data_IF_497404476777
#
_entry.id   IF_497404476777
#
_cell.length_a   1.000
_cell.length_b   1.000
_cell.length_c   1.000
_cell.angle_alpha   90.00
_cell.angle_beta   90.00
_cell.angle_gamma   90.00
#
_symmetry.space_group_name_H-M   'P 1'
#
loop_
_entity.id
_entity.type
_entity.pdbx_description
1 polymer ?
#
# COMPACT_ATOMS: atom_id res chain seq x y z
N UNK A 1 -2.03 -5.95 32.76
CA UNK A 1 -0.75 -6.21 31.61
C UNK A 1 -1.25 -5.80 30.46
N UNK A 2 -1.52 -5.03 30.00
CA UNK A 2 -2.66 -5.40 27.98
C UNK A 2 -1.89 -4.38 27.81
N UNK A 3 -1.30 -4.98 26.58
CA UNK A 3 -0.07 -4.33 25.66
C UNK A 3 -1.18 -3.57 24.56
N UNK A 4 -0.96 -2.53 24.16
CA UNK A 4 -1.62 -2.15 23.58
C UNK A 4 -0.57 -2.46 21.87
N UNK A 5 -1.66 -2.90 20.84
CA UNK A 5 -1.70 -3.54 19.86
C UNK A 5 -0.06 -2.61 19.11
N UNK A 6 0.42 -3.03 18.87
CA UNK A 6 2.54 -2.99 18.70
C UNK A 6 2.61 -2.70 17.19
N UNK A 7 0.80 -2.38 16.37
CA UNK A 7 1.17 -2.14 14.55
C UNK A 7 1.22 -1.09 13.84
N UNK A 8 1.47 -0.28 14.88
CA UNK A 8 1.45 1.31 14.53
C UNK A 8 3.21 1.69 13.89
N UNK A 9 3.07 1.96 12.86
CA UNK A 9 4.57 2.73 12.12
C UNK A 9 5.30 4.00 13.14
N UNK A 10 6.33 3.81 13.99
CA UNK A 10 6.34 4.95 15.42
C UNK A 10 7.57 5.56 14.47
N UNK A 11 7.27 6.63 14.12
CA UNK A 11 7.94 7.49 13.27
C UNK A 11 9.37 7.96 13.90
N UNK A 12 9.71 8.00 14.85
CA UNK A 12 10.92 7.43 15.87
C UNK A 12 11.68 6.38 15.27
N UNK A 13 11.19 5.62 14.65
CA UNK A 13 12.02 4.24 14.47
C UNK A 13 12.25 4.81 12.82
N UNK A 14 11.38 5.60 12.08
CA UNK A 14 11.84 5.67 10.55
C UNK A 14 13.19 7.14 10.52
N UNK A 15 13.02 7.67 11.40
CA UNK A 15 13.97 9.04 11.68
C UNK A 15 14.98 8.16 12.32
N UNK A 16 15.28 7.23 13.13
CA UNK A 16 16.69 6.94 13.40
C UNK A 16 17.19 5.87 12.65
N UNK A 17 15.99 5.13 11.91
CA UNK A 17 16.75 4.04 10.52
C UNK A 17 17.83 5.34 9.31
N UNK A 18 16.79 5.77 8.81
CA UNK A 18 17.08 7.29 8.12
C UNK A 18 18.45 8.03 8.49
N UNK A 19 18.78 8.35 9.47
CA UNK A 19 19.90 8.79 10.07
C UNK A 19 21.03 7.71 10.00
N UNK A 20 20.69 6.08 10.63
CA UNK A 20 21.63 5.24 10.37
C UNK A 20 22.06 5.22 8.85
N UNK A 21 21.19 5.10 7.88
CA UNK A 21 21.39 4.89 6.44
C UNK A 21 22.48 5.76 5.62
N UNK A 22 21.57 7.59 5.80
CA UNK A 22 22.73 8.66 5.53
C UNK A 22 23.83 8.87 6.05
N UNK A 23 24.20 8.59 7.23
CA UNK A 23 25.40 8.17 8.03
C UNK A 23 26.39 7.31 7.81
N UNK A 24 25.41 6.45 7.33
CA UNK A 24 26.33 4.95 7.22
C UNK A 24 26.72 5.23 5.69
N UNK A 25 26.29 5.79 4.32
CA UNK A 25 26.65 6.22 3.18
C UNK A 25 28.08 7.21 3.31
N UNK A 26 28.12 8.39 4.38
CA UNK A 26 28.41 9.37 4.55
C UNK A 26 29.83 8.69 4.88
N UNK A 27 29.93 8.01 6.21
CA UNK A 27 31.18 7.72 6.79
C UNK A 27 32.06 6.20 6.78
N UNK A 28 30.68 4.76 6.38
CA UNK A 28 31.38 3.66 5.83
C UNK A 28 31.61 4.20 3.96
N UNK A 29 30.48 3.95 3.28
CA UNK A 29 30.60 4.39 1.62
C UNK A 29 31.22 5.22 1.48
N UNK A 30 31.55 6.09 1.99
CA UNK A 30 32.44 7.22 1.87
C UNK A 30 32.27 7.74 0.67
N UNK A 31 31.06 8.04 0.24
CA UNK A 31 29.69 8.91 -0.97
C UNK A 31 30.73 10.16 -0.85
N UNK A 32 31.48 10.61 -1.97
CA UNK A 32 31.65 12.20 -2.39
C UNK A 32 30.38 13.07 -1.91
N UNK A 33 30.17 13.58 -1.10
CA UNK A 33 28.86 14.42 -0.74
C UNK A 33 28.90 16.03 -0.30
N UNK A 34 28.99 17.13 -1.68
CA UNK A 34 28.86 18.54 -1.80
C UNK A 34 28.58 18.90 0.35
N UNK A 35 27.13 18.92 0.20
CA UNK A 35 26.31 19.26 1.04
C UNK A 35 26.07 17.59 1.87
N UNK A 36 26.76 17.42 3.15
CA UNK A 36 26.20 16.31 3.72
C UNK A 36 25.57 16.49 4.34
N UNK A 37 24.87 17.57 5.27
CA UNK A 37 24.20 17.71 5.74
C UNK A 37 22.66 18.14 5.06
N UNK A 38 22.82 18.80 4.04
CA UNK A 38 21.52 18.55 3.34
C UNK A 38 20.57 16.88 3.27
N UNK A 39 21.85 16.23 2.09
CA UNK A 39 21.54 14.79 2.01
C UNK A 39 21.04 14.62 3.45
N UNK A 40 21.48 14.55 4.32
CA UNK A 40 20.78 13.97 5.81
C UNK A 40 19.38 14.02 5.78
N UNK A 41 19.17 15.58 5.99
CA UNK A 41 18.21 16.51 5.79
C UNK A 41 16.86 16.25 4.67
N UNK A 42 17.51 15.72 3.46
CA UNK A 42 16.29 14.87 2.64
C UNK A 42 16.17 13.45 3.00
N UNK A 43 17.25 12.83 3.49
CA UNK A 43 16.60 11.80 3.66
C UNK A 43 15.68 11.38 5.41
N UNK A 44 15.81 12.60 6.05
CA UNK A 44 14.66 12.59 7.07
C UNK A 44 13.48 13.15 6.75
N UNK A 45 13.51 13.99 5.78
CA UNK A 45 12.42 14.54 4.88
C UNK A 45 11.60 13.15 4.32
N UNK A 46 12.33 12.31 3.60
CA UNK A 46 11.45 11.53 3.07
C UNK A 46 11.10 10.22 4.14
N UNK A 47 11.92 10.03 4.73
CA UNK A 47 11.70 9.39 5.95
C UNK A 47 10.08 9.81 6.81
N UNK A 48 9.78 10.47 7.15
CA UNK A 48 8.69 11.63 7.49
C UNK A 48 7.33 11.26 6.45
N UNK A 49 7.55 11.25 5.29
CA UNK A 49 6.77 11.33 4.39
C UNK A 49 6.30 9.77 4.14
N UNK A 50 7.30 9.18 3.86
CA UNK A 50 6.61 7.74 3.98
C UNK A 50 6.08 6.77 4.88
N UNK A 51 6.55 7.59 6.40
CA UNK A 51 6.05 7.04 7.29
C UNK A 51 4.49 7.48 7.77
N UNK A 52 4.31 8.93 7.47
CA UNK A 52 2.89 9.45 7.34
C UNK A 52 2.11 8.62 6.02
N UNK A 53 2.60 8.20 5.37
CA UNK A 53 1.94 7.78 3.33
C UNK A 53 1.46 6.29 4.30
N UNK A 54 2.24 5.38 4.58
CA UNK A 54 2.40 4.13 4.97
C UNK A 54 0.99 4.29 6.37
N UNK A 55 1.40 4.86 7.51
CA UNK A 55 0.65 5.54 8.53
C UNK A 55 -0.91 5.35 7.87
N UNK A 56 -1.36 6.36 6.56
CA UNK A 56 -2.57 6.90 6.64
C UNK A 56 -3.15 5.86 5.43
N UNK A 57 -2.55 5.08 4.81
CA UNK A 57 -2.84 4.08 3.68
C UNK A 57 -3.65 2.80 5.01
N UNK A 58 -2.75 2.37 5.68
CA UNK A 58 -3.18 1.39 6.95
C UNK A 58 -4.17 1.91 7.62
N UNK A 59 -3.97 3.05 8.41
CA UNK A 59 -4.78 3.20 9.19
C UNK A 59 -6.65 3.16 8.07
N UNK A 60 -6.84 3.98 7.26
CA UNK A 60 -8.00 3.80 6.24
C UNK A 60 -8.35 2.38 5.44
N UNK A 61 -7.40 1.58 5.44
CA UNK A 61 -7.83 0.05 4.40
C UNK A 61 -7.03 -0.75 5.44
N UNK A 62 -6.36 -0.33 6.43
CA UNK A 62 -5.51 -1.61 7.85
C UNK A 62 -5.04 -2.53 6.92
N UNK A 63 -5.52 -4.06 6.82
CA UNK A 63 -4.58 -5.37 5.94
C UNK A 63 -4.42 -5.01 4.33
N UNK A 64 -5.55 -4.16 3.97
CA UNK A 64 -4.91 -4.07 2.54
C UNK A 64 -4.23 -2.75 2.00
N UNK A 65 -4.38 -1.72 3.45
CA UNK A 65 -3.70 -1.08 3.01
C UNK A 65 -1.93 -0.94 3.19
N UNK A 66 -1.65 -1.77 4.30
CA UNK A 66 -0.23 -2.72 4.20
C UNK A 66 -0.06 -3.19 3.08
N UNK A 67 -0.81 -3.81 2.26
CA UNK A 67 -0.50 -4.26 1.02
C UNK A 67 -0.46 -3.49 0.47
N UNK A 68 -1.06 -2.52 0.13
CA UNK A 68 -1.22 -1.23 -1.39
C UNK A 68 -0.06 -0.92 -0.85
N UNK A 69 0.72 -0.02 0.19
CA UNK A 69 1.87 -0.01 0.45
C UNK A 69 3.30 -0.67 0.19
N UNK A 70 3.39 -1.79 0.30
CA UNK A 70 4.00 -2.53 -0.54
C UNK A 70 4.13 -2.33 -2.41
N UNK A 71 3.14 -2.49 -2.46
CA UNK A 71 2.87 -2.53 -3.53
C UNK A 71 3.37 -0.66 -4.59
N UNK A 72 2.90 -0.28 -3.74
CA UNK A 72 3.67 1.41 -3.77
C UNK A 72 4.94 1.26 -3.55
N UNK A 73 6.03 0.81 -3.50
CA UNK A 73 7.86 0.74 -2.66
C UNK A 73 7.75 -0.31 -3.91
N UNK A 74 7.14 -1.30 -4.50
CA UNK A 74 8.04 -2.08 -5.93
C UNK A 74 7.49 -1.11 -7.23
N UNK A 75 6.17 -0.61 -7.45
CA UNK A 75 5.83 0.50 -8.58
C UNK A 75 7.13 1.35 -8.50
N UNK A 76 7.23 2.00 -7.15
CA UNK A 76 8.44 3.28 -7.46
C UNK A 76 10.13 2.92 -7.75
N UNK A 77 10.30 1.66 -7.53
CA UNK A 77 11.81 1.68 -8.01
C UNK A 77 11.59 1.42 -9.26
N UNK A 78 11.28 1.14 -10.64
CA UNK A 78 11.58 1.33 -11.69
C UNK A 78 10.97 2.75 -11.97
N UNK A 79 9.88 3.31 -11.41
CA UNK A 79 9.47 4.27 -11.82
C UNK A 79 9.92 5.51 -11.55
N UNK A 80 10.76 5.31 -10.40
CA UNK A 80 11.65 7.15 -10.03
C UNK A 80 12.66 7.16 -10.53
N UNK A 81 13.40 6.98 -11.57
CA UNK A 81 14.58 7.07 -12.37
C UNK A 81 16.30 6.81 -11.68
N UNK A 82 16.21 6.21 -10.06
CA UNK A 82 17.16 6.06 -8.86
C UNK A 82 18.12 5.59 -9.78
N UNK A 83 17.69 4.16 -10.57
CA UNK A 83 18.34 3.08 -11.18
C UNK A 83 19.11 3.68 -12.68
N UNK A 84 18.10 4.04 -13.45
CA UNK A 84 18.59 4.23 -14.94
C UNK A 84 17.68 5.88 -15.13
N UNK A 85 18.10 6.71 -16.15
CA UNK A 85 17.40 7.95 -16.61
C UNK A 85 15.87 7.52 -17.04
N UNK A 86 15.05 8.43 -16.65
CA UNK A 86 13.70 8.36 -16.69
C UNK A 86 13.35 7.82 -18.46
N UNK A 87 14.04 8.76 -19.11
CA UNK A 87 14.08 8.44 -20.93
C UNK A 87 13.99 7.17 -21.38
N UNK A 88 15.06 6.69 -20.40
CA UNK A 88 15.26 5.02 -20.64
C UNK A 88 14.44 3.75 -20.84
N UNK A 89 13.02 4.04 -19.95
CA UNK A 89 12.42 3.39 -19.63
C UNK A 89 11.41 3.76 -20.20
N UNK A 90 10.32 2.69 -20.24
CA UNK A 90 9.30 2.41 -21.00
C UNK A 90 8.20 3.49 -20.60
N UNK A 91 7.25 3.87 -21.66
CA UNK A 91 6.46 5.27 -21.78
C UNK A 91 5.02 5.29 -20.98
N UNK A 92 4.80 4.41 -20.07
CA UNK A 92 4.24 3.51 -18.53
C UNK A 92 5.25 4.52 -17.52
N UNK A 93 6.38 4.69 -17.82
CA UNK A 93 7.35 4.47 -16.20
C UNK A 93 7.34 5.67 -16.52
N UNK A 94 7.32 6.07 -17.47
CA UNK A 94 7.31 7.98 -17.94
C UNK A 94 6.14 8.90 -17.23
N UNK A 95 5.52 8.20 -17.56
CA UNK A 95 4.03 8.74 -17.42
C UNK A 95 3.87 8.82 -15.77
N UNK A 96 3.89 8.28 -15.26
CA UNK A 96 4.01 8.02 -13.76
C UNK A 96 4.58 8.66 -12.55
N UNK A 97 6.16 8.85 -13.47
CA UNK A 97 7.32 9.82 -12.62
C UNK A 97 6.41 10.71 -12.03
N UNK A 98 6.14 11.66 -12.18
CA UNK A 98 5.90 12.54 -11.87
C UNK A 98 5.29 12.67 -10.84
N UNK A 99 4.31 11.77 -10.60
CA UNK A 99 3.78 11.49 -9.60
C UNK A 99 4.05 10.61 -8.22
N UNK A 100 5.22 10.49 -8.53
CA UNK A 100 5.96 9.31 -7.52
C UNK A 100 7.00 9.96 -6.47
N UNK A 101 6.73 9.62 -4.97
CA UNK A 101 7.10 10.69 -4.09
C UNK A 101 8.35 10.33 -4.31
N UNK A 102 8.95 9.10 -4.72
CA UNK A 102 10.28 9.26 -4.51
C UNK A 102 11.22 9.28 -5.64
N UNK A 103 10.67 10.13 -6.73
CA UNK A 103 10.99 10.99 -7.38
C UNK A 103 12.55 12.12 -7.41
N UNK A 104 11.28 12.72 -6.29
CA UNK A 104 11.63 14.20 -5.47
C UNK A 104 12.42 13.95 -4.58
N UNK A 105 12.28 12.31 -4.02
CA UNK A 105 13.30 12.21 -2.63
C UNK A 105 14.90 12.45 -3.25
N UNK A 106 14.79 11.35 -4.23
CA UNK A 106 16.39 10.58 -4.89
C UNK A 106 16.86 12.11 -5.72
N UNK A 107 16.16 13.15 -6.45
CA UNK A 107 16.30 14.43 -6.68
C UNK A 107 17.05 15.01 -5.68
N UNK A 108 16.24 15.45 -4.61
CA UNK A 108 16.76 16.27 -3.57
C UNK A 108 18.00 15.49 -3.04
N UNK A 109 18.29 14.28 -2.88
CA UNK A 109 19.69 13.57 -2.49
C UNK A 109 20.45 13.87 -3.40
N UNK A 110 20.15 13.45 -5.19
CA UNK A 110 21.24 13.97 -6.10
C UNK A 110 21.85 15.23 -5.65
N UNK A 111 21.32 15.94 -5.45
CA UNK A 111 21.63 17.63 -5.71
C UNK A 111 22.32 17.78 -4.53
N UNK A 112 22.33 17.18 -3.19
CA UNK A 112 23.00 17.05 -2.01
C UNK A 112 24.91 16.50 -2.37
N UNK A 113 24.43 15.80 -2.65
CA UNK A 113 26.03 14.93 -3.69
C UNK A 113 26.70 15.69 -4.24
N UNK A 114 25.75 16.00 -5.81
CA UNK A 114 26.25 16.87 -6.70
C UNK A 114 27.14 18.14 -6.71
N UNK A 115 25.73 19.00 -5.78
CA UNK A 115 25.62 20.15 -5.79
C UNK A 115 24.42 21.00 -6.16
N UNK A 116 24.27 21.92 -5.01
CA UNK A 116 22.88 22.83 -5.46
C UNK A 116 22.71 23.63 -6.59
N UNK A 117 21.78 23.43 -7.61
CA UNK A 117 21.32 24.62 -8.04
C UNK A 117 20.09 25.33 -7.75
N UNK A 118 20.62 26.73 -7.51
CA UNK A 118 19.39 27.35 -7.77
C UNK A 118 18.28 27.02 -6.18
N UNK A 119 17.07 26.99 -6.45
CA UNK A 119 16.17 26.41 -5.46
C UNK A 119 15.55 25.28 -5.91
N UNK A 120 15.95 23.90 -6.79
CA UNK A 120 15.52 23.11 -6.86
C UNK A 120 15.48 21.88 -6.16
N UNK A 121 16.32 22.00 -5.09
CA UNK A 121 16.65 21.16 -3.66
C UNK A 121 15.29 21.23 -3.01
N UNK A 122 14.97 22.54 -2.48
CA UNK A 122 13.71 22.92 -1.62
C UNK A 122 12.39 22.79 -2.26
N UNK A 123 12.32 23.12 -3.82
CA UNK A 123 11.72 22.56 -4.71
C UNK A 123 11.36 21.05 -4.87
N UNK A 124 12.20 20.18 -4.68
CA UNK A 124 11.71 19.01 -4.44
C UNK A 124 11.21 18.36 -3.06
N UNK A 125 11.98 18.69 -2.09
CA UNK A 125 11.62 18.74 -1.00
C UNK A 125 9.98 19.19 -0.61
N UNK A 126 9.39 20.26 -1.05
CA UNK A 126 8.44 20.90 -1.01
C UNK A 126 7.30 20.13 -1.67
N UNK A 127 7.52 19.67 -2.62
CA UNK A 127 6.67 18.47 -3.50
C UNK A 127 6.40 17.22 -2.83
N UNK A 128 7.82 17.08 -2.29
CA UNK A 128 7.82 16.09 -1.36
C UNK A 128 6.97 15.92 0.00
N UNK A 129 6.82 16.91 0.88
CA UNK A 129 6.66 17.40 1.58
C UNK A 129 4.29 17.50 1.42
N UNK A 130 4.28 17.58 0.72
CA UNK A 130 2.93 18.04 -0.33
C UNK A 130 2.19 16.76 -0.18
N UNK A 131 3.17 15.42 -0.76
CA UNK A 131 2.12 14.21 -0.36
C UNK A 131 2.13 13.90 1.10
N UNK A 132 2.38 14.26 2.34
CA UNK A 132 1.90 14.18 3.69
C UNK A 132 0.51 14.87 3.99
N UNK A 133 0.14 16.02 3.40
CA UNK A 133 -1.40 16.55 3.84
C UNK A 133 -2.53 15.48 2.66
N UNK A 134 -1.66 15.26 1.51
CA UNK A 134 -2.66 14.67 0.45
C UNK A 134 -3.08 12.89 1.43
N UNK A 135 -1.92 12.50 1.25
CA UNK A 135 -2.19 11.30 2.63
C UNK A 135 -2.80 11.31 3.66
N UNK A 136 -3.27 11.80 4.33
CA UNK A 136 -3.77 12.62 5.61
C UNK A 136 -5.02 12.78 5.02
N UNK A 137 -5.18 13.78 4.43
CA UNK A 137 -6.29 14.04 3.50
C UNK A 137 -7.57 12.76 3.27
N UNK A 138 -6.84 12.42 2.17
CA UNK A 138 -7.10 11.01 1.59
C UNK A 138 -7.83 10.27 2.78
N UNK A 139 -6.93 9.84 3.68
CA UNK A 139 -7.56 8.68 4.85
C UNK A 139 -7.84 9.24 5.60
N UNK A 140 -8.54 10.73 5.69
CA UNK A 140 -9.13 11.05 7.23
C UNK A 140 -10.70 11.45 6.68
N UNK A 141 -10.76 11.94 4.94
CA UNK A 141 -12.07 12.10 4.20
C UNK A 141 -12.17 10.70 3.81
N UNK A 142 -11.54 9.99 3.49
CA UNK A 142 -12.39 8.22 2.85
C UNK A 142 -12.82 7.47 4.66
N UNK A 143 -12.29 7.73 5.45
CA UNK A 143 -12.61 7.39 6.68
C UNK A 143 -14.09 7.91 7.28
N UNK A 144 -13.80 9.31 7.19
CA UNK A 144 -15.31 9.90 7.36
C UNK A 144 -16.35 9.31 5.96
N UNK A 145 -16.01 9.19 4.78
CA UNK A 145 -17.28 9.18 3.69
C UNK A 145 -17.81 7.82 3.91
N UNK A 146 -16.44 6.31 4.49
CA UNK A 146 -17.13 5.15 5.09
C UNK A 146 -18.10 5.15 5.60
N UNK A 147 -18.00 6.02 7.21
CA UNK A 147 -18.96 6.29 8.42
C UNK A 147 -20.13 6.99 7.72
N UNK A 148 -19.89 7.77 6.66
CA UNK A 148 -21.82 8.51 6.66
C UNK A 148 -21.95 7.87 5.17
N UNK A 149 -21.20 6.83 4.77
CA UNK A 149 -22.10 5.88 3.76
C UNK A 149 -22.38 4.75 4.51
N UNK A 150 -22.03 4.68 5.66
CA UNK A 150 -23.15 3.77 6.45
C UNK A 150 -24.17 4.23 7.08
N UNK A 151 -24.08 5.68 7.30
CA UNK A 151 -25.38 6.58 8.10
C UNK A 151 -26.45 6.63 7.20
N UNK A 152 -25.87 6.93 5.84
CA UNK A 152 -26.79 7.10 4.49
C UNK A 152 -27.37 5.46 3.97
N UNK A 153 -26.54 4.30 3.94
CA UNK A 153 -27.49 3.35 4.14
C UNK A 153 -28.45 2.71 5.21
N UNK A 154 -27.94 3.43 6.19
CA UNK A 154 -28.83 3.34 7.53
C UNK A 154 -30.02 3.90 7.30
N UNK A 155 -30.14 5.35 6.69
CA UNK A 155 -31.04 5.96 6.81
C UNK A 155 -31.99 5.29 5.17
N UNK A 156 -31.64 4.76 4.42
CA UNK A 156 -32.26 4.00 3.46
C UNK A 156 -33.07 2.60 4.41
N UNK A 157 -32.25 2.21 4.75
CA UNK A 157 -32.54 0.96 5.49
C UNK A 157 -33.77 1.53 6.16
N UNK A 158 -33.78 2.52 7.01
CA UNK A 158 -34.48 2.88 8.00
C UNK A 158 -35.92 3.09 6.96
N UNK A 159 -35.73 3.61 6.36
CA UNK A 159 -37.07 4.24 5.02
C UNK A 159 -37.64 3.23 4.58
N UNK A 160 -36.83 1.83 4.52
CA UNK A 160 -37.76 0.49 4.25
C UNK A 160 -38.01 -0.29 5.05
N UNK A 161 -38.05 0.59 6.27
CA UNK A 161 -38.75 -0.36 8.18
C UNK A 161 -37.78 -1.61 8.41
N UNK A 162 -37.06 -1.50 7.60
CA UNK A 162 -36.15 -2.53 8.03
C UNK A 162 -34.52 -2.01 8.95
N UNK A 163 -35.20 -1.13 10.01
CA UNK A 163 -33.80 -0.94 10.84
C UNK A 163 -34.15 -0.72 12.26
N UNK A 164 -33.56 -2.48 13.23
CA UNK A 164 -33.24 -2.21 14.28
C UNK A 164 -32.61 -1.54 14.58
N UNK A 165 -32.26 -1.02 15.81
CA UNK A 165 -30.61 0.15 16.17
C UNK A 165 -30.12 -0.90 17.10
N UNK A 166 -28.45 -0.98 17.36
CA UNK A 166 -27.77 -0.83 18.19
C UNK A 166 -26.92 0.39 18.85
N UNK A 167 -26.70 0.53 19.75
CA UNK A 167 -26.18 1.84 20.54
C UNK A 167 -24.71 0.64 20.60
N UNK A 168 -23.96 0.89 20.22
CA UNK A 168 -22.01 1.37 20.73
C UNK A 168 -21.18 0.40 20.19
N UNK A 169 -20.39 0.58 19.31
CA UNK A 169 -19.08 -0.37 18.78
C UNK A 169 -19.38 -0.93 17.54
N UNK A 170 -18.08 -0.35 16.47
CA UNK A 170 -18.24 -0.83 15.46
C UNK A 170 -18.28 -2.30 15.19
N UNK A 171 -19.47 -3.15 14.19
CA UNK A 171 -19.06 -4.06 13.66
C UNK A 171 -19.88 -5.38 13.59
N UNK A 172 -21.43 -5.26 14.58
CA UNK A 172 -21.91 -6.49 15.12
C UNK A 172 -23.26 -6.50 14.53
N UNK A 173 -23.82 -5.45 13.70
CA UNK A 173 -25.17 -5.45 13.77
C UNK A 173 -25.67 -6.71 11.89
N UNK A 174 -25.01 -6.16 10.90
CA UNK A 174 -25.50 -6.90 10.07
C UNK A 174 -25.15 -8.45 9.77
N UNK A 175 -24.21 -8.60 10.97
CA UNK A 175 -24.43 -10.44 11.40
C UNK A 175 -25.33 -10.74 12.11
N UNK A 176 -26.09 -9.85 12.57
CA UNK A 176 -26.99 -10.09 13.72
C UNK A 176 -28.32 -10.21 13.36
N UNK A 177 -28.81 -9.34 12.47
CA UNK A 177 -30.09 -9.26 11.69
C UNK A 177 -30.20 -10.58 10.45
N UNK A 178 -29.29 -10.50 9.33
CA UNK A 178 -29.13 -11.52 8.76
C UNK A 178 -29.32 -13.15 9.47
N UNK A 179 -28.40 -12.70 10.97
CA UNK A 179 -28.79 -14.02 11.67
C UNK A 179 -30.33 -14.64 12.64
N UNK A 180 -30.86 -13.50 13.10
CA UNK A 180 -32.23 -13.05 12.87
C UNK A 180 -33.52 -13.11 12.20
N UNK A 181 -33.34 -12.98 11.16
CA UNK A 181 -34.44 -13.18 10.02
C UNK A 181 -34.13 -14.63 9.31
N UNK A 182 -33.00 -15.18 9.21
CA UNK A 182 -32.46 -16.48 8.55
C UNK A 182 -32.99 -17.88 9.99
N UNK A 183 -33.24 -17.11 11.22
CA UNK A 183 -33.82 -18.01 12.41
C UNK A 183 -35.16 -17.91 12.32
N UNK A 184 -35.65 -16.62 11.13
CA UNK A 184 -37.34 -17.00 11.52
C UNK A 184 -38.02 -17.59 10.28
N UNK A 185 -36.68 -17.08 8.96
CA UNK A 185 -37.36 -17.57 7.95
C UNK A 185 -36.66 -19.26 8.03
N UNK A 186 -37.26 -20.12 8.40
CA UNK A 186 -37.02 -21.69 8.43
C UNK A 186 -36.13 -22.02 6.72
N UNK A 187 -34.86 -22.42 6.65
CA UNK A 187 -34.19 -22.85 5.84
C UNK A 187 -33.14 -23.26 6.35
N UNK A 188 -33.14 -24.30 7.16
CA UNK A 188 -31.70 -25.08 7.74
C UNK A 188 -30.58 -25.25 6.01
N UNK A 189 -31.67 -25.11 5.02
CA UNK A 189 -30.42 -25.85 3.99
C UNK A 189 -29.64 -24.44 3.54
N UNK A 190 -30.57 -23.53 3.16
CA UNK A 190 -29.27 -22.16 3.17
C UNK A 190 -28.58 -21.70 3.78
N UNK A 191 -29.06 -22.32 5.57
CA UNK A 191 -27.66 -21.99 6.60
C UNK A 191 -26.71 -22.89 6.04
N UNK A 192 -26.95 -24.23 5.65
CA UNK A 192 -25.82 -25.19 5.73
C UNK A 192 -25.23 -24.80 4.16
N UNK A 193 -25.39 -24.34 3.21
CA UNK A 193 -25.07 -23.92 1.78
C UNK A 193 -23.94 -22.56 2.03
N UNK A 194 -24.82 -21.82 2.88
CA UNK A 194 -23.68 -21.00 3.12
C UNK A 194 -22.55 -21.36 4.21
N UNK A 195 -22.62 -21.93 5.15
CA UNK A 195 -21.63 -22.35 5.69
C UNK A 195 -20.85 -23.03 5.32
N UNK A 196 -21.62 -24.36 3.99
CA UNK A 196 -20.53 -25.13 3.21
C UNK A 196 -19.87 -24.63 2.51
N UNK A 197 -19.91 -23.53 1.91
CA UNK A 197 -19.34 -22.43 0.92
C UNK A 197 -18.41 -21.72 1.69
N UNK A 198 -18.31 -21.22 2.91
CA UNK A 198 -17.47 -20.43 3.88
C UNK A 198 -16.25 -22.07 4.30
N UNK A 199 -16.93 -22.98 4.55
CA UNK A 199 -16.19 -23.97 5.28
C UNK A 199 -15.05 -24.53 3.89
N UNK A 200 -15.87 -24.44 2.64
CA UNK A 200 -14.93 -24.69 1.30
C UNK A 200 -13.89 -23.66 0.88
N UNK A 201 -14.51 -22.45 1.57
CA UNK A 201 -13.56 -21.04 1.27
C UNK A 201 -12.52 -21.31 2.39
N UNK A 202 -12.63 -21.91 3.73
CA UNK A 202 -11.47 -21.96 4.60
C UNK A 202 -10.94 -23.05 4.22
N UNK A 203 -10.84 -24.02 3.72
CA UNK A 203 -10.53 -25.16 3.32
C UNK A 203 -8.88 -24.95 1.90
N UNK A 204 -9.93 -24.41 0.92
CA UNK A 204 -9.11 -23.64 -0.18
C UNK A 204 -8.33 -22.60 -0.30
N UNK A 205 -8.50 -21.50 1.40
CA UNK A 205 -7.90 -20.55 1.53
C UNK A 205 -6.41 -20.81 1.33
N UNK A 206 -5.52 -21.70 2.33
CA UNK A 206 -4.42 -21.84 2.68
C UNK A 206 -3.83 -22.29 1.19
N UNK A 207 -4.48 -23.28 0.12
CA UNK A 207 -4.10 -23.17 -1.01
C UNK A 207 -4.06 -22.05 -2.02
N UNK A 208 -4.81 -21.52 -1.93
CA UNK A 208 -4.85 -20.20 -3.02
C UNK A 208 -3.68 -19.39 -2.44
N UNK A 209 -3.50 -18.77 -0.97
CA UNK A 209 -2.45 -18.20 -0.19
C UNK A 209 -1.07 -18.67 -1.05
N UNK A 210 -0.88 -20.27 -0.53
CA UNK A 210 0.17 -20.84 -1.19
C UNK A 210 0.45 -20.78 -2.69
N UNK A 211 -0.83 -21.02 -2.99
CA UNK A 211 -0.36 -20.83 -5.18
C UNK A 211 -0.31 -19.26 -5.13
N UNK A 212 -0.25 -18.38 -4.43
CA UNK A 212 -0.12 -16.95 -4.29
C UNK A 212 1.47 -16.47 -4.20
N UNK A 213 1.89 -17.28 -3.22
CA UNK A 213 3.41 -17.14 -3.14
C UNK A 213 4.03 -17.61 -4.19
N UNK A 214 3.70 -19.12 -4.18
CA UNK A 214 4.51 -19.74 -5.56
C UNK A 214 4.73 -18.63 -6.56
N UNK A 215 3.34 -18.59 -7.20
CA UNK A 215 3.20 -17.38 -8.01
C UNK A 215 3.96 -16.17 -8.29
N UNK A 216 4.42 -15.79 -7.43
CA UNK A 216 5.52 -14.29 -6.52
C UNK A 216 6.93 -14.95 -7.19
N UNK A 217 6.92 -16.27 -6.65
CA UNK A 217 8.44 -17.11 -7.32
C UNK A 217 8.38 -17.12 -8.20
N UNK A 218 7.74 -18.07 -9.52
CA UNK A 218 7.45 -18.83 -11.11
C UNK A 218 7.60 -17.22 -11.65
N UNK A 219 6.99 -16.53 -11.37
CA UNK A 219 6.35 -15.55 -12.84
C UNK A 219 7.61 -14.61 -12.91
N UNK A 220 8.39 -14.51 -11.57
CA UNK A 220 9.94 -13.53 -12.11
C UNK A 220 10.59 -14.05 -12.87
N UNK A 221 10.90 -15.64 -12.15
CA UNK A 221 11.79 -16.71 -13.22
C UNK A 221 11.34 -16.69 -14.54
N UNK A 222 9.88 -16.99 -14.45
CA UNK A 222 9.73 -17.22 -15.82
C UNK A 222 9.99 -16.46 -16.69
N UNK A 223 9.48 -14.70 -16.43
CA UNK A 223 10.00 -13.56 -17.47
C UNK A 223 11.10 -13.20 -17.12
N UNK A 224 11.92 -13.70 -16.11
CA UNK A 224 13.73 -13.25 -16.45
C UNK A 224 14.20 -14.22 -17.46
N UNK A 225 14.02 -15.69 -17.37
CA UNK A 225 14.81 -16.56 -18.55
C UNK A 225 14.12 -16.42 -19.87
N UNK A 226 12.56 -15.72 -20.27
CA UNK A 226 12.19 -15.05 -21.00
C UNK A 226 13.05 -13.85 -22.00
N UNK A 227 12.92 -12.98 -20.71
CA UNK A 227 14.22 -11.85 -20.55
C UNK A 227 15.90 -12.32 -21.40
N UNK A 228 16.00 -12.98 -21.66
CA UNK A 228 17.42 -14.05 -22.03
C UNK A 228 17.02 -14.10 -23.34
N UNK A 229 16.01 -14.80 -23.62
CA UNK A 229 15.58 -15.49 -24.99
C UNK A 229 15.17 -14.32 -26.20
N UNK A 230 14.75 -13.37 -25.63
CA UNK A 230 14.16 -12.66 -26.47
C UNK A 230 14.33 -10.90 -27.07
N UNK A 231 14.93 -10.29 -28.33
CA UNK A 231 15.48 -8.77 -28.34
C UNK A 231 14.59 -7.90 -27.77
N UNK A 232 13.26 -7.63 -27.72
CA UNK A 232 12.54 -7.14 -27.32
C UNK A 232 12.36 -6.82 -25.56
N UNK A 233 13.78 -7.12 -24.87
CA UNK A 233 13.74 -7.11 -23.49
C UNK A 233 12.66 -5.87 -22.76
N UNK A 234 12.26 -4.79 -23.58
CA UNK A 234 11.51 -4.02 -22.46
C UNK A 234 9.71 -4.30 -22.41
N UNK A 235 9.24 -4.57 -23.32
CA UNK A 235 8.46 -5.34 -23.30
C UNK A 235 7.81 -5.96 -22.10
N UNK A 236 8.81 -7.13 -22.01
CA UNK A 236 8.92 -7.91 -21.17
C UNK A 236 9.20 -7.51 -19.63
N UNK A 237 9.86 -6.41 -19.60
CA UNK A 237 9.99 -5.68 -18.08
C UNK A 237 8.28 -5.14 -17.50
N UNK A 238 7.72 -4.41 -18.64
CA UNK A 238 6.52 -3.84 -18.50
C UNK A 238 5.59 -4.77 -17.99
N UNK A 239 5.37 -6.17 -18.96
CA UNK A 239 4.51 -7.18 -18.72
C UNK A 239 5.07 -7.79 -17.20
N UNK A 240 6.43 -7.82 -16.82
CA UNK A 240 6.74 -9.04 -15.19
C UNK A 240 6.26 -7.59 -14.43
N UNK A 241 6.22 -6.41 -14.02
CA UNK A 241 6.22 -5.72 -13.15
C UNK A 241 4.53 -5.65 -13.34
N UNK A 242 3.46 -5.32 -14.55
CA UNK A 242 2.03 -5.54 -14.35
C UNK A 242 1.70 -7.30 -13.86
N UNK A 243 2.26 -8.20 -13.89
CA UNK A 243 2.18 -9.07 -13.79
C UNK A 243 2.05 -9.25 -11.81
N UNK A 244 3.53 -8.74 -11.11
CA UNK A 244 4.01 -8.41 -10.08
C UNK A 244 2.52 -7.77 -9.61
N UNK A 245 1.91 -6.61 -9.69
CA UNK A 245 0.93 -5.91 -9.59
C UNK A 245 -0.81 -7.02 -9.91
N UNK A 246 -1.27 -7.63 -10.59
CA UNK A 246 -2.02 -8.45 -10.65
C UNK A 246 -2.06 -9.24 -9.66
N UNK A 247 -0.89 -10.35 -9.34
CA UNK A 247 -0.69 -11.40 -8.43
C UNK A 247 -0.98 -10.31 -7.03
N UNK A 248 -0.41 -9.46 -6.76
CA UNK A 248 -0.53 -8.30 -5.14
C UNK A 248 -2.08 -8.32 -4.97
N UNK A 249 -2.81 -7.57 -6.40
CA UNK A 249 -4.36 -7.40 -6.26
C UNK A 249 -5.22 -8.59 -5.94
N UNK A 250 -4.60 -9.84 -6.37
CA UNK A 250 -5.15 -10.73 -6.61
C UNK A 250 -4.94 -11.33 -5.05
N UNK A 251 -3.86 -11.40 -4.75
CA UNK A 251 -3.21 -11.78 -2.95
C UNK A 251 -4.13 -10.66 -2.07
N UNK A 252 -4.20 -9.22 -2.41
CA UNK A 252 -5.15 -8.55 -1.64
C UNK A 252 -6.88 -8.76 -1.81
N UNK A 253 -6.81 -8.89 -2.85
CA UNK A 253 -8.71 -9.40 -3.17
C UNK A 253 -8.92 -11.05 -2.09
N UNK A 254 -8.10 -11.85 -2.31
CA UNK A 254 -8.07 -12.97 -1.77
C UNK A 254 -8.35 -12.71 -0.23
N UNK A 255 -7.26 -11.80 0.63
CA UNK A 255 -7.31 -11.77 2.21
C UNK A 255 -8.05 -10.89 1.98
N UNK A 256 -8.58 -9.86 1.69
CA UNK A 256 -10.27 -9.42 1.45
C UNK A 256 -11.47 -10.11 1.81
N UNK A 257 -11.14 -10.82 0.85
CA UNK A 257 -12.62 -12.20 1.41
C UNK A 257 -12.73 -13.03 2.14
N UNK A 258 -11.49 -13.31 3.06
CA UNK A 258 -11.01 -14.13 4.22
C UNK A 258 -11.84 -12.93 5.15
N UNK A 259 -11.19 -11.74 4.85
CA UNK A 259 -11.21 -10.90 6.44
C UNK A 259 -12.74 -10.53 6.33
N UNK A 260 -13.88 -10.50 5.74
CA UNK A 260 -15.12 -10.10 4.86
C UNK A 260 -15.46 -11.31 5.38
N UNK A 261 -15.40 -13.32 5.57
CA UNK A 261 -15.70 -14.22 5.20
C UNK A 261 -16.35 -14.36 7.07
N UNK A 262 -14.66 -14.47 7.39
CA UNK A 262 -14.21 -14.69 9.00
C UNK A 262 -15.29 -13.46 9.66
#
# INVERSE_FOLDING_TARGET
MTTPSSTAPRPSLGFVQALIICLGDIFILKIKCQHPVLFVVAGLVAAFVYVNLIYALSLTFKHIGKAVSVILVILQIPGSAGTYPIEMTPGFFQAIHPLLPFTYGINAMREAIAGTYGHYYVKNLVILLIYVPIALFIGLVLRRLLLNLNSLFDKKLEQTGLMICEEGGITKERVRLLTTVKILAGEKQFRDEINKKVEQFEICYPKLIKGGFFAIVIIPIVFLILMFSITSKMVFLVLWIVSIILIALYLICVEFIHENLL
#
